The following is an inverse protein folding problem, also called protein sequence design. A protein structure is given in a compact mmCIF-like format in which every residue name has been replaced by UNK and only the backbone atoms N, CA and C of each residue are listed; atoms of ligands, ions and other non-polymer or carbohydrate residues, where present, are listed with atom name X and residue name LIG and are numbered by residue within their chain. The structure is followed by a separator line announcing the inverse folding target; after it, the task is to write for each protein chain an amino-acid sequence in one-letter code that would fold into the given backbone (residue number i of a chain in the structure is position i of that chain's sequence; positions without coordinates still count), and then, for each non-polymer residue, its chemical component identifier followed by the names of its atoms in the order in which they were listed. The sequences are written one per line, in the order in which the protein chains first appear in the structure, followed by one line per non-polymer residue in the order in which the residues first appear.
data_IF_353166252518
#
_entry.id   IF_353166252518
#
_cell.length_a   1.000
_cell.length_b   1.000
_cell.length_c   1.000
_cell.angle_alpha   90.00
_cell.angle_beta   90.00
_cell.angle_gamma   90.00
#
_symmetry.space_group_name_H-M   'P 1'
#
loop_
_entity.id
_entity.type
_entity.pdbx_description
1 polymer ?
#
# COMPACT_ATOMS: atom_id res chain seq x y z
N UNK A 1 -19.82 -14.48 -1.31
CA UNK A 1 -18.91 -15.22 -2.72
C UNK A 1 -18.05 -14.63 -1.18
N UNK A 2 -16.53 -15.60 -1.66
CA UNK A 2 -15.50 -15.47 -0.68
C UNK A 2 -14.56 -14.55 -1.55
N UNK A 3 -13.75 -13.45 -0.68
CA UNK A 3 -13.13 -12.73 -1.20
C UNK A 3 -11.64 -13.29 -1.10
N UNK A 4 -10.72 -13.60 -1.89
CA UNK A 4 -9.86 -14.44 -1.46
C UNK A 4 -8.66 -13.79 -1.48
N UNK A 5 -8.81 -12.44 -2.20
CA UNK A 5 -7.54 -11.42 -2.74
C UNK A 5 -7.47 -9.83 -1.93
N UNK A 6 -6.66 -9.04 -1.48
CA UNK A 6 -6.04 -7.81 -1.19
C UNK A 6 -5.26 -7.12 -2.34
N UNK A 7 -5.93 -5.76 -1.96
CA UNK A 7 -4.87 -5.04 -3.30
C UNK A 7 -3.45 -4.80 -1.95
N UNK A 8 -2.26 -4.81 -2.60
CA UNK A 8 -1.49 -3.77 -2.10
C UNK A 8 -0.78 -3.26 -2.54
N UNK A 9 -0.33 -1.56 -2.19
CA UNK A 9 -0.02 -0.85 -3.27
C UNK A 9 0.82 0.07 -2.18
N UNK A 10 2.41 0.50 -2.51
CA UNK A 10 3.41 0.78 -2.30
C UNK A 10 3.98 2.28 -2.61
N UNK A 11 3.21 3.10 -2.55
CA UNK A 11 3.29 4.61 -2.45
C UNK A 11 4.82 5.08 -2.69
N UNK A 12 6.15 4.54 -3.63
CA UNK A 12 7.15 5.91 -3.49
C UNK A 12 7.13 6.92 -3.74
N UNK A 13 8.16 7.69 -3.54
CA UNK A 13 8.53 9.23 -3.85
C UNK A 13 8.85 9.25 -5.79
N UNK A 14 8.76 8.02 -6.44
CA UNK A 14 8.56 8.32 -8.35
C UNK A 14 7.70 7.19 -8.87
N UNK A 15 7.45 6.12 -7.96
CA UNK A 15 6.56 5.40 -8.56
C UNK A 15 5.79 4.73 -7.25
N UNK A 16 4.40 4.17 -7.65
CA UNK A 16 3.52 3.89 -6.91
C UNK A 16 3.18 2.21 -7.48
N UNK A 17 3.83 1.07 -7.24
CA UNK A 17 3.18 -0.22 -7.42
C UNK A 17 2.46 -0.39 -6.88
N UNK A 18 1.57 -1.51 -7.39
CA UNK A 18 0.28 -2.12 -6.63
C UNK A 18 0.13 -3.65 -7.22
N UNK A 19 -0.48 -4.15 -6.92
CA UNK A 19 -0.70 -5.50 -6.90
C UNK A 19 -1.67 -6.16 -6.05
N UNK A 20 -2.40 -7.48 -7.04
CA UNK A 20 -3.36 -8.65 -6.17
C UNK A 20 -2.33 -9.24 -5.75
N UNK A 21 -2.62 -9.89 -4.48
CA UNK A 21 -2.36 -11.03 -3.53
C UNK A 21 -3.22 -11.66 -3.29
N UNK A 22 -3.11 -13.26 -2.97
CA UNK A 22 -3.19 -14.17 -2.09
C UNK A 22 -3.41 -13.93 -0.76
N UNK A 23 -4.23 -15.14 -0.14
CA UNK A 23 -4.11 -14.88 1.41
C UNK A 23 -2.83 -16.05 1.93
N UNK A 24 -2.05 -15.93 1.03
CA UNK A 24 -0.91 -17.01 1.58
C UNK A 24 0.28 -15.83 0.72
N UNK A 25 -0.14 -14.67 0.70
CA UNK A 25 1.06 -13.83 0.27
C UNK A 25 2.02 -13.74 -1.04
N UNK A 26 1.15 -14.48 -2.04
CA UNK A 26 1.88 -14.81 -3.70
C UNK A 26 1.19 -13.76 -4.62
N UNK A 27 2.04 -12.84 -4.86
CA UNK A 27 1.33 -11.52 -5.95
C UNK A 27 1.32 -12.45 -7.49
N UNK A 28 -0.04 -12.27 -7.23
CA UNK A 28 -0.90 -12.76 -8.76
C UNK A 28 -0.44 -12.11 -9.95
N UNK A 29 -0.81 -10.95 -9.74
CA UNK A 29 -0.44 -9.62 -10.87
C UNK A 29 -0.25 -8.47 -9.93
N UNK A 30 0.49 -7.49 -10.93
CA UNK A 30 1.06 -6.21 -10.36
C UNK A 30 1.28 -5.25 -11.67
N UNK A 31 1.35 -3.98 -11.40
CA UNK A 31 1.40 -2.96 -11.66
C UNK A 31 2.14 -1.50 -11.64
N UNK A 32 2.22 -0.57 -11.96
CA UNK A 32 2.73 0.81 -11.69
C UNK A 32 2.50 1.60 -12.49
N UNK A 33 2.49 2.95 -11.55
CA UNK A 33 2.11 4.00 -12.27
C UNK A 33 2.98 5.31 -11.83
N UNK A 34 3.34 6.47 -12.33
CA UNK A 34 4.66 7.36 -12.01
C UNK A 34 3.58 8.46 -10.56
N UNK A 35 4.33 8.28 -9.30
CA UNK A 35 3.58 9.24 -8.33
C UNK A 35 3.88 10.83 -8.52
N UNK A 36 4.60 11.27 -9.59
CA UNK A 36 5.01 12.23 -9.94
C UNK A 36 4.36 12.74 -10.41
N UNK A 37 3.76 12.52 -11.61
CA UNK A 37 2.90 12.48 -12.50
C UNK A 37 2.03 13.73 -12.11
N UNK A 38 0.69 13.37 -11.81
CA UNK A 38 0.12 14.14 -11.47
C UNK A 38 0.26 15.62 -9.69
N UNK A 39 0.29 16.40 -9.96
CA UNK A 39 0.17 17.97 -8.95
C UNK A 39 -0.84 17.50 -8.23
N UNK A 40 -1.84 17.19 -8.50
CA UNK A 40 -3.10 17.03 -7.49
C UNK A 40 -3.38 15.54 -7.23
N UNK A 41 -3.53 15.66 -6.30
CA UNK A 41 -4.29 14.20 -5.46
C UNK A 41 -5.09 13.77 -6.03
N UNK A 42 -5.79 14.12 -6.08
CA UNK A 42 -7.19 13.55 -6.90
C UNK A 42 -7.27 12.55 -8.76
N UNK A 43 -6.25 13.30 -9.27
CA UNK A 43 -5.61 12.93 -10.38
C UNK A 43 -5.23 12.09 -10.88
N UNK A 44 -3.96 11.58 -9.08
CA UNK A 44 -3.42 10.87 -9.05
C UNK A 44 -3.60 9.96 -8.61
N UNK A 45 -4.78 9.73 -8.07
CA UNK A 45 -6.00 8.52 -8.05
C UNK A 45 -6.98 8.43 -8.25
N UNK A 46 -7.45 9.05 -9.51
CA UNK A 46 -7.95 8.99 -10.40
C UNK A 46 -7.31 7.63 -11.52
N UNK A 47 -5.80 8.21 -11.71
CA UNK A 47 -5.05 7.40 -12.57
C UNK A 47 -5.17 5.74 -11.83
N UNK A 48 -4.83 5.74 -10.73
CA UNK A 48 -4.59 4.58 -9.82
C UNK A 48 -5.50 3.67 -9.91
N UNK A 49 -6.80 4.59 -9.95
CA UNK A 49 -8.38 3.71 -10.02
C UNK A 49 -8.64 3.02 -11.30
N UNK A 50 -7.77 3.91 -12.51
CA UNK A 50 -7.98 3.50 -13.70
C UNK A 50 -7.18 2.27 -14.36
N UNK A 51 -5.66 2.49 -13.46
CA UNK A 51 -4.93 1.37 -13.65
C UNK A 51 -5.19 0.13 -12.85
N UNK A 52 -5.09 0.25 -11.82
CA UNK A 52 -5.77 -1.39 -10.58
C UNK A 52 -6.80 -1.47 -11.12
N UNK A 53 -7.36 -1.19 -11.70
CA UNK A 53 -9.35 -1.41 -11.98
C UNK A 53 -9.11 -2.50 -13.45
N UNK A 54 -8.45 -2.34 -14.56
CA UNK A 54 -7.97 -2.92 -15.18
C UNK A 54 -6.71 -4.21 -15.00
N UNK A 55 -6.14 -3.89 -14.12
CA UNK A 55 -5.07 -5.37 -13.24
C UNK A 55 -6.09 -6.02 -12.40
N UNK A 56 -7.48 -5.96 -12.02
CA UNK A 56 -8.30 -6.47 -11.45
C UNK A 56 -9.05 -7.15 -12.54
N UNK A 57 -9.76 -6.34 -13.47
CA UNK A 57 -10.50 -6.95 -14.53
C UNK A 57 -9.84 -7.85 -15.08
N UNK A 58 -8.32 -7.80 -15.56
CA UNK A 58 -7.72 -8.52 -16.29
C UNK A 58 -7.22 -10.09 -16.10
N UNK A 59 -7.54 -9.90 -14.54
CA UNK A 59 -7.36 -10.93 -13.83
C UNK A 59 -8.52 -11.86 -13.36
N UNK A 60 -9.42 -11.29 -13.33
CA UNK A 60 -10.21 -11.91 -13.14
C UNK A 60 -11.04 -11.86 -12.05
N UNK A 61 -10.33 -11.19 -11.11
CA UNK A 61 -10.52 -10.55 -9.82
C UNK A 61 -11.32 -9.73 -9.09
N UNK A 62 -12.36 -9.20 -10.02
CA UNK A 62 -13.48 -8.49 -10.08
C UNK A 62 -14.68 -9.33 -8.82
N UNK A 63 -14.74 -8.22 -7.73
CA UNK A 63 -15.26 -8.51 -6.54
C UNK A 63 -15.44 -9.82 -5.64
N UNK A 64 -13.70 -10.17 -5.96
CA UNK A 64 -13.23 -11.00 -5.11
C UNK A 64 -12.47 -10.36 -4.24
N UNK A 65 -11.87 -9.23 -4.34
CA UNK A 65 -11.01 -8.11 -3.79
C UNK A 65 -11.79 -8.04 -2.04
N UNK A 66 -11.21 -7.87 -1.14
CA UNK A 66 -11.83 -8.05 0.50
C UNK A 66 -11.28 -6.60 0.50
N UNK A 67 -10.00 -5.76 0.60
CA UNK A 67 -9.79 -4.14 0.67
C UNK A 67 -8.32 -4.34 -0.08
N UNK A 68 -7.94 -3.35 0.95
CA UNK A 68 -6.59 -2.47 -0.28
C UNK A 68 -5.58 -2.16 1.46
N UNK A 69 -4.70 -2.44 1.37
CA UNK A 69 -3.18 -2.16 1.54
C UNK A 69 -2.16 -1.14 1.13
N UNK A 70 -1.79 -0.42 2.37
CA UNK A 70 -1.24 0.46 1.61
C UNK A 70 -0.15 1.18 2.25
N UNK A 71 1.18 0.78 1.87
CA UNK A 71 2.82 1.44 2.31
C UNK A 71 2.82 2.64 1.67
N UNK A 72 3.10 3.56 2.94
CA UNK A 72 3.47 5.33 2.21
C UNK A 72 4.29 5.82 3.27
N UNK A 73 5.14 6.73 2.82
CA UNK A 73 6.06 7.40 3.04
C UNK A 73 5.37 8.29 4.51
N UNK A 74 5.45 8.31 5.83
CA UNK A 74 4.82 8.91 6.65
C UNK A 74 3.16 8.90 6.82
N UNK A 75 2.60 7.78 6.20
CA UNK A 75 1.30 7.27 6.80
C UNK A 75 1.24 6.60 8.26
N UNK A 76 -0.26 7.33 8.50
CA UNK A 76 -0.24 6.35 9.70
C UNK A 76 -1.45 5.75 9.80
N UNK A 77 -1.14 4.53 10.16
CA UNK A 77 -2.47 3.38 10.33
C UNK A 77 -3.67 4.33 11.51
N UNK A 78 -3.16 4.70 12.33
CA UNK A 78 -4.74 5.72 13.24
C UNK A 78 -5.41 6.11 12.86
N UNK A 79 -4.87 7.14 12.09
CA UNK A 79 -5.35 8.47 11.54
C UNK A 79 -5.93 8.22 10.07
N UNK A 80 -5.30 6.90 9.27
CA UNK A 80 -5.67 7.17 7.69
C UNK A 80 -4.83 8.11 6.78
N UNK A 81 -4.04 8.91 7.08
CA UNK A 81 -3.62 10.22 6.87
C UNK A 81 -2.06 9.96 6.34
N UNK A 82 -1.33 10.83 5.51
CA UNK A 82 0.04 11.06 5.54
C UNK A 82 0.20 12.44 6.06
N UNK A 83 0.62 12.59 7.11
CA UNK A 83 1.03 14.04 7.97
C UNK A 83 1.89 15.06 7.36
N UNK A 84 2.72 14.17 6.94
CA UNK A 84 4.11 14.86 6.47
C UNK A 84 4.80 14.22 5.47
N UNK A 85 4.50 14.60 3.91
CA UNK A 85 4.66 14.38 2.34
C UNK A 85 6.01 14.41 2.10
N UNK A 86 6.94 13.62 3.06
CA UNK A 86 8.45 13.75 2.69
C UNK A 86 8.82 12.79 1.39
N UNK A 87 9.07 13.58 0.28
CA UNK A 87 9.42 13.34 -1.29
C UNK A 87 7.99 12.79 -1.53
N UNK A 88 7.12 13.30 -1.65
CA UNK A 88 5.61 13.47 -2.60
C UNK A 88 5.28 14.22 -2.65
N UNK A 89 4.64 14.66 -3.94
CA UNK A 89 4.11 15.87 -5.00
C UNK A 89 3.28 16.58 -4.51
N UNK A 90 2.14 16.26 -3.50
CA UNK A 90 1.00 16.73 -2.56
C UNK A 90 1.55 17.24 -1.48
N UNK A 91 0.54 18.31 -1.23
CA UNK A 91 0.33 19.40 0.36
C UNK A 91 -0.42 18.42 1.47
N UNK A 92 0.20 18.10 2.36
CA UNK A 92 0.42 17.40 3.25
C UNK A 92 -0.57 18.22 4.42
N UNK A 93 -1.43 17.66 5.35
CA UNK A 93 -2.35 16.28 5.87
C UNK A 93 -3.02 16.21 4.72
N UNK A 94 -3.00 14.89 4.61
CA UNK A 94 -3.34 14.15 3.39
C UNK A 94 -4.43 13.05 3.73
N UNK A 95 -5.56 12.96 3.45
CA UNK A 95 -6.77 11.72 4.33
C UNK A 95 -6.60 10.44 3.26
N UNK A 96 -5.83 9.97 3.36
CA UNK A 96 -5.45 9.05 1.35
C UNK A 96 -6.21 7.65 1.90
N UNK A 97 -6.47 7.47 3.23
CA UNK A 97 -6.93 6.24 3.73
C UNK A 97 -8.48 6.45 2.90
N UNK A 98 -8.66 7.56 3.23
CA UNK A 98 -10.47 7.67 3.04
C UNK A 98 -10.74 7.96 1.28
N UNK A 99 -9.89 9.05 0.90
CA UNK A 99 -10.20 9.09 -0.52
C UNK A 99 -9.97 7.98 -1.48
N UNK A 100 -8.91 6.87 -1.13
CA UNK A 100 -8.81 5.98 -1.75
C UNK A 100 -10.47 4.85 -1.43
N UNK A 101 -10.79 4.53 -0.39
CA UNK A 101 -12.12 3.91 0.33
C UNK A 101 -12.95 4.24 -0.59
N UNK A 102 -13.40 5.90 -0.53
CA UNK A 102 -14.52 6.55 -1.27
C UNK A 102 -14.64 5.77 -2.73
N UNK A 103 -13.26 5.87 -3.51
CA UNK A 103 -12.73 5.90 -4.55
C UNK A 103 -13.65 4.58 -5.45
N UNK A 104 -12.56 3.26 -4.25
CA UNK A 104 -12.70 2.21 -4.90
C UNK A 104 -13.67 1.57 -4.16
N UNK A 105 -15.08 1.98 -3.29
CA UNK A 105 -15.82 1.15 -2.16
C UNK A 105 -15.39 0.00 -1.65
N UNK A 106 -14.34 0.04 -1.13
CA UNK A 106 -13.41 -0.98 -0.58
C UNK A 106 -12.62 -0.72 1.01
N UNK A 107 -12.67 -1.62 1.87
CA UNK A 107 -11.69 -0.89 2.88
C UNK A 107 -10.34 -0.62 2.61
N UNK A 108 -10.27 -0.13 3.29
CA UNK A 108 -8.19 0.81 3.30
C UNK A 108 -7.74 0.95 4.25
N UNK A 109 -6.75 0.03 4.43
CA UNK A 109 -5.87 0.55 5.92
C UNK A 109 -4.57 0.76 4.96
N UNK A 110 -4.32 2.37 5.86
CA UNK A 110 -2.71 2.31 5.70
C UNK A 110 -1.55 2.19 6.44
N UNK A 111 -0.20 2.49 6.43
CA UNK A 111 0.76 2.28 7.26
C UNK A 111 1.97 2.84 6.68
N UNK A 112 3.29 2.86 7.29
CA UNK A 112 4.33 3.57 7.14
C UNK A 112 5.12 2.23 6.11
N UNK A 113 5.47 2.60 5.06
CA UNK A 113 6.20 1.63 4.20
C UNK A 113 7.37 0.69 4.65
N UNK A 114 7.69 1.34 5.57
CA UNK A 114 8.94 0.19 6.18
C UNK A 114 8.29 -0.61 7.53
N UNK A 115 6.87 -0.46 7.83
CA UNK A 115 6.04 -1.11 8.91
C UNK A 115 5.72 -1.61 7.76
N UNK A 116 4.82 -1.49 6.73
CA UNK A 116 4.24 -2.59 5.95
C UNK A 116 5.30 -3.51 5.41
N UNK A 117 6.24 -3.35 4.80
CA UNK A 117 7.17 -4.64 5.21
C UNK A 117 7.54 -5.54 6.58
N UNK A 118 7.68 -4.64 7.35
CA UNK A 118 8.03 -5.53 8.54
C UNK A 118 7.48 -6.56 8.69
N UNK A 119 6.02 -6.18 8.33
CA UNK A 119 4.59 -6.94 8.57
C UNK A 119 4.50 -7.80 7.40
N UNK A 120 5.05 -8.04 6.58
CA UNK A 120 4.99 -8.60 5.04
C UNK A 120 5.97 -9.74 5.50
N UNK A 121 7.23 -9.19 6.11
CA UNK A 121 8.14 -10.52 6.55
C UNK A 121 7.83 -11.26 7.47
N UNK A 122 7.35 -10.49 8.98
CA UNK A 122 6.55 -11.16 9.34
C UNK A 122 5.86 -12.25 9.75
N UNK A 123 4.76 -11.80 8.68
CA UNK A 123 3.79 -12.64 7.81
C UNK A 123 4.11 -14.10 7.13
N UNK A 124 4.89 -13.92 6.28
CA UNK A 124 5.20 -14.37 4.77
C UNK A 124 6.80 -14.34 4.58
N UNK A 125 7.31 -14.02 5.35
CA UNK A 125 9.05 -13.76 5.14
C UNK A 125 9.62 -13.98 5.78
N UNK A 126 11.00 -14.09 5.89
CA UNK A 126 12.50 -14.44 6.74
C UNK A 126 12.03 -14.17 8.39
N UNK A 127 11.16 -13.67 8.70
CA UNK A 127 10.62 -13.11 10.22
C UNK A 127 9.33 -14.00 10.92
N UNK A 128 9.11 -14.97 9.95
CA UNK A 128 7.64 -15.84 10.32
C UNK A 128 8.47 -16.60 11.79
N UNK A 129 7.23 -16.28 12.21
CA UNK A 129 7.68 -16.70 13.83
C UNK A 129 7.98 -15.93 15.01
N UNK A 130 8.86 -14.87 14.48
CA UNK A 130 9.47 -14.16 15.29
C UNK A 130 8.61 -12.68 16.15
N UNK A 131 8.83 -12.92 17.34
CA UNK A 131 8.21 -11.68 17.98
C UNK A 131 8.47 -10.71 18.22
N UNK A 132 9.78 -10.67 17.98
CA UNK A 132 10.74 -9.35 17.98
C UNK A 132 12.05 -8.97 17.36
N UNK A 133 12.01 -8.38 16.24
CA UNK A 133 12.89 -8.09 15.35
C UNK A 133 12.89 -6.34 14.41
N UNK A 134 13.71 -6.34 14.12
CA UNK A 134 13.79 -5.23 13.40
C UNK A 134 14.07 -5.25 11.93
N UNK A 135 13.55 -4.74 10.91
CA UNK A 135 13.42 -4.27 9.72
C UNK A 135 14.06 -3.65 8.80
N UNK A 136 15.06 -3.21 8.25
CA UNK A 136 15.73 -2.19 7.53
C UNK A 136 15.61 -1.84 6.40
N UNK A 137 14.93 -1.04 5.90
CA UNK A 137 14.71 -0.73 4.51
C UNK A 137 15.93 -0.10 3.77
N UNK A 138 16.66 -0.15 2.84
CA UNK A 138 17.81 0.94 2.91
C UNK A 138 17.71 0.79 0.81
N UNK A 139 16.85 2.28 0.47
CA UNK A 139 16.66 2.64 -0.71
C UNK A 139 17.16 4.40 -0.83
N UNK A 140 16.52 5.22 -1.01
CA UNK A 140 17.16 6.72 -1.17
C UNK A 140 17.07 7.20 0.01
N UNK A 141 16.59 6.67 0.90
CA UNK A 141 16.83 6.83 3.14
C UNK A 141 16.65 5.53 3.51
N UNK A 142 17.14 5.97 4.86
CA UNK A 142 16.92 4.70 5.56
C UNK A 142 15.88 4.56 6.47
N UNK A 143 15.04 3.75 6.01
CA UNK A 143 13.56 2.92 6.68
C UNK A 143 13.58 2.58 7.93
N UNK A 144 13.18 2.26 9.09
CA UNK A 144 13.06 0.84 9.91
C UNK A 144 11.93 0.49 10.21
N UNK A 145 11.26 -0.54 10.63
CA UNK A 145 9.79 -1.25 11.15
C UNK A 145 10.42 -2.17 12.50
N UNK A 146 10.22 -2.02 13.33
CA UNK A 146 10.56 -2.18 14.86
C UNK A 146 8.79 -3.21 15.19
N UNK A 147 9.31 -4.19 15.98
CA UNK A 147 8.11 -5.35 16.25
C UNK A 147 8.83 -5.95 17.45
N UNK A 148 8.20 -5.72 18.50
CA UNK A 148 8.12 -6.39 19.58
C UNK A 148 7.04 -6.69 20.23
N UNK A 149 6.90 -7.70 20.70
CA UNK A 149 6.05 -9.18 21.77
C UNK A 149 4.40 -9.46 20.27
N UNK A 150 5.36 -9.30 18.63
CA UNK A 150 4.47 -9.27 17.93
C UNK A 150 3.75 -8.42 17.15
#
# INVERSE_FOLDING_TARGET
MSKPYVVGIDIGGTNTVFGIVDARGTVLASSSIKTRKHADINDYISELHVELSKLIETNEAEGKIAGIGIGAPNANYFTGMISDGVNLPWPTPIPLADLISEKFGLPVAITNDANAAAIGEMTYGAARGMKDFIMITLGTGVGSGIVVNG
#
